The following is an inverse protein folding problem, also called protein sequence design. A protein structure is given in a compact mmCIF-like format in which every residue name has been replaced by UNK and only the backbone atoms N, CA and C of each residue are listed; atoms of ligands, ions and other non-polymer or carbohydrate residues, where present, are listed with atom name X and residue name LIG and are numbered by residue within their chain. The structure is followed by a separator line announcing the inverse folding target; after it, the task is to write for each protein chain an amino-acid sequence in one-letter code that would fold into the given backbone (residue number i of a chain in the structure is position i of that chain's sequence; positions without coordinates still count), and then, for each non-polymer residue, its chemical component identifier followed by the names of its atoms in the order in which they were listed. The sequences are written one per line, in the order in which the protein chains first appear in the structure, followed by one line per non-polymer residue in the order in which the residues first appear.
data_IF_261061527675
#
_entry.id   IF_261061527675
#
_cell.length_a   1.000
_cell.length_b   1.000
_cell.length_c   1.000
_cell.angle_alpha   90.00
_cell.angle_beta   90.00
_cell.angle_gamma   90.00
#
_symmetry.space_group_name_H-M   'P 1'
#
loop_
_entity.id
_entity.type
_entity.pdbx_description
1 polymer ?
#
# COMPACT_ATOMS: atom_id res chain seq x y z
N UNK A 1 -33.18 -15.37 4.78
CA UNK A 1 -32.46 -14.30 4.02
C UNK A 1 -31.19 -15.17 4.19
N UNK A 2 -30.18 -15.86 3.24
CA UNK A 2 -28.94 -16.14 3.68
C UNK A 2 -27.97 -15.05 3.65
N UNK A 3 -27.49 -14.31 4.44
CA UNK A 3 -26.41 -13.46 4.36
C UNK A 3 -25.05 -14.21 3.96
N UNK A 4 -24.88 -15.59 4.81
CA UNK A 4 -23.93 -16.16 5.31
C UNK A 4 -23.52 -16.57 3.45
N UNK A 5 -24.45 -16.72 2.29
CA UNK A 5 -24.03 -17.17 1.01
C UNK A 5 -23.03 -16.24 0.52
N UNK A 6 -22.94 -15.10 0.49
CA UNK A 6 -22.44 -14.30 0.01
C UNK A 6 -20.97 -13.36 1.25
N UNK A 7 -20.53 -14.42 2.30
CA UNK A 7 -19.52 -14.32 2.59
C UNK A 7 -18.25 -15.33 3.07
N UNK A 8 -17.04 -14.90 2.44
CA UNK A 8 -16.06 -15.84 2.17
C UNK A 8 -15.21 -15.43 3.90
N UNK A 9 -15.24 -16.51 4.56
CA UNK A 9 -14.35 -16.25 6.04
C UNK A 9 -13.08 -15.98 5.93
N UNK A 10 -12.27 -16.13 5.00
CA UNK A 10 -11.19 -15.46 4.93
C UNK A 10 -11.36 -13.98 4.74
N UNK A 11 -12.09 -13.66 3.50
CA UNK A 11 -12.45 -12.21 3.86
C UNK A 11 -12.72 -11.46 4.77
N UNK A 12 -13.86 -11.91 5.42
CA UNK A 12 -13.75 -11.22 6.90
C UNK A 12 -12.33 -11.46 7.72
N UNK A 13 -11.82 -12.33 7.91
CA UNK A 13 -10.33 -12.85 8.45
C UNK A 13 -9.38 -10.89 7.93
N UNK A 14 -9.35 -11.08 6.61
CA UNK A 14 -8.46 -10.16 6.05
C UNK A 14 -9.06 -8.96 6.51
N UNK A 15 -10.29 -8.47 6.33
CA UNK A 15 -10.95 -7.06 6.62
C UNK A 15 -10.44 -6.85 8.20
N UNK A 16 -10.62 -7.93 8.67
CA UNK A 16 -10.32 -7.25 10.72
C UNK A 16 -9.00 -7.18 10.69
N UNK A 17 -7.98 -7.65 9.61
CA UNK A 17 -6.54 -7.18 9.67
C UNK A 17 -6.23 -5.77 9.04
N UNK A 18 -7.06 -5.91 8.13
CA UNK A 18 -6.98 -4.75 6.98
C UNK A 18 -7.37 -3.32 8.57
N UNK A 19 -8.27 -3.69 8.97
CA UNK A 19 -8.89 -2.66 9.93
C UNK A 19 -7.78 -2.18 10.75
N UNK A 20 -6.72 -3.52 11.22
CA UNK A 20 -5.67 -3.31 12.35
C UNK A 20 -4.67 -2.10 11.84
N UNK A 21 -4.53 -2.21 10.47
CA UNK A 21 -3.68 -1.95 9.41
C UNK A 21 -3.61 -0.51 9.57
N UNK A 22 -5.08 -0.04 9.41
CA UNK A 22 -5.48 1.45 8.95
C UNK A 22 -5.45 2.00 10.36
N UNK A 23 -5.72 1.13 11.60
CA UNK A 23 -5.43 2.07 12.85
C UNK A 23 -3.78 2.77 13.20
N UNK A 24 -2.84 1.46 12.87
CA UNK A 24 -1.92 1.81 13.11
C UNK A 24 -1.05 2.74 11.89
N UNK A 25 -1.47 2.87 10.42
CA UNK A 25 -0.96 3.63 9.65
C UNK A 25 -1.39 5.08 9.99
N UNK A 26 -0.40 5.58 9.70
CA UNK A 26 0.44 7.81 10.13
C UNK A 26 -0.21 7.95 8.84
N UNK A 27 -0.56 9.54 8.66
CA UNK A 27 -0.59 10.42 7.52
C UNK A 27 1.01 10.41 6.91
N UNK A 28 1.07 9.97 5.40
CA UNK A 28 2.29 9.91 4.86
C UNK A 28 2.64 11.42 4.48
N UNK A 29 3.72 12.02 5.29
CA UNK A 29 4.44 13.45 4.72
C UNK A 29 4.76 13.34 2.97
N UNK A 30 3.92 14.90 2.68
CA UNK A 30 4.67 14.86 1.70
C UNK A 30 6.27 15.26 1.42
N UNK A 31 7.09 14.49 0.63
CA UNK A 31 8.81 14.60 0.65
C UNK A 31 9.33 15.41 -0.39
N UNK A 32 8.30 16.01 -1.45
CA UNK A 32 8.56 16.27 -2.53
C UNK A 32 8.09 17.44 -3.14
N UNK A 33 8.45 17.87 -4.14
CA UNK A 33 7.69 19.49 -4.68
C UNK A 33 7.84 19.25 -6.11
N UNK A 34 6.90 18.98 -6.60
CA UNK A 34 6.40 18.76 -8.32
C UNK A 34 7.09 20.52 -8.99
N UNK A 35 8.17 20.27 -9.56
CA UNK A 35 8.54 22.15 -9.71
C UNK A 35 7.39 22.42 -11.06
N UNK A 36 6.64 21.73 -11.77
CA UNK A 36 5.90 22.22 -13.04
C UNK A 36 4.43 22.71 -12.59
N UNK A 37 4.16 21.36 -11.61
CA UNK A 37 3.28 21.89 -11.37
C UNK A 37 2.91 22.93 -9.49
N UNK A 38 3.83 23.10 -9.17
CA UNK A 38 4.36 23.24 -7.79
C UNK A 38 3.36 22.40 -6.87
N UNK A 39 2.73 21.62 -7.39
CA UNK A 39 2.46 20.33 -6.35
C UNK A 39 3.22 20.00 -5.35
N UNK A 40 2.68 19.68 -4.02
CA UNK A 40 3.53 18.82 -2.52
C UNK A 40 3.15 17.23 -3.22
N UNK A 41 3.86 16.11 -2.73
CA UNK A 41 3.54 14.91 -3.12
C UNK A 41 4.46 13.98 -2.22
N UNK A 42 4.05 12.70 -1.94
CA UNK A 42 4.80 11.66 -1.28
C UNK A 42 5.35 10.59 -1.89
N UNK A 43 6.66 10.82 -2.07
CA UNK A 43 7.10 9.49 -2.91
C UNK A 43 6.68 8.20 -2.54
N UNK A 44 6.82 7.69 -3.56
CA UNK A 44 6.76 6.06 -3.63
C UNK A 44 7.90 4.96 -2.41
N UNK A 45 8.82 5.83 -2.32
CA UNK A 45 10.07 5.39 -1.29
C UNK A 45 9.34 5.99 0.13
N UNK A 46 9.00 6.74 0.24
CA UNK A 46 8.25 6.95 1.39
C UNK A 46 6.84 6.68 1.99
N UNK A 47 5.81 6.51 1.39
CA UNK A 47 4.73 5.08 1.06
C UNK A 47 4.99 4.22 1.86
N UNK A 48 6.01 3.43 1.04
CA UNK A 48 6.73 2.07 1.04
C UNK A 48 7.02 1.83 2.23
N UNK A 49 8.19 2.72 3.15
CA UNK A 49 8.32 3.18 4.43
C UNK A 49 7.43 2.95 5.29
N UNK A 50 6.46 3.82 5.10
CA UNK A 50 5.27 4.14 6.09
C UNK A 50 4.19 2.30 6.10
N UNK A 51 3.96 2.13 5.07
CA UNK A 51 3.25 0.74 5.01
C UNK A 51 3.26 -0.32 5.33
N UNK A 52 4.79 -0.44 5.16
CA UNK A 52 5.65 -2.33 4.45
C UNK A 52 5.53 -2.72 5.94
N UNK A 53 6.53 -2.27 6.90
CA UNK A 53 6.25 -2.43 8.23
C UNK A 53 4.86 -3.03 8.62
N UNK A 54 3.76 -2.57 8.94
CA UNK A 54 2.83 -2.61 9.22
C UNK A 54 2.00 -3.54 8.88
N UNK A 55 1.90 -3.81 7.59
CA UNK A 55 1.35 -4.37 6.69
C UNK A 55 2.25 -5.80 6.83
N UNK A 56 3.26 -6.05 6.99
CA UNK A 56 4.07 -7.61 7.20
C UNK A 56 4.10 -7.85 8.53
N UNK A 57 3.73 -7.07 9.79
CA UNK A 57 3.12 -7.24 11.01
C UNK A 57 1.95 -8.26 11.38
N UNK A 58 0.65 -7.45 10.54
CA UNK A 58 0.04 -8.07 10.60
C UNK A 58 -0.08 -9.43 9.70
N UNK A 59 0.56 -9.49 8.80
CA UNK A 59 0.79 -11.25 8.24
C UNK A 59 0.47 -10.41 6.81
N UNK A 60 0.18 -9.57 6.46
CA UNK A 60 -0.17 -9.27 4.86
C UNK A 60 0.89 -9.10 3.96
N UNK A 61 1.65 -9.62 2.82
CA UNK A 61 2.24 -9.95 1.95
C UNK A 61 2.34 -8.27 1.05
N UNK A 62 3.20 -7.84 0.73
CA UNK A 62 3.37 -6.92 0.07
C UNK A 62 3.89 -7.08 -1.02
N UNK A 63 3.55 -6.98 -2.11
CA UNK A 63 4.94 -7.25 -3.54
C UNK A 63 4.91 -5.59 -4.32
N UNK A 64 6.60 -5.75 -4.80
CA UNK A 64 6.39 -4.76 -6.07
C UNK A 64 7.72 -6.09 -7.34
N UNK A 65 6.75 -6.02 -8.13
CA UNK A 65 7.63 -6.58 -9.31
C UNK A 65 7.93 -5.78 -10.14
N UNK A 66 9.06 -6.18 -10.54
CA UNK A 66 9.89 -5.36 -12.24
C UNK A 66 8.95 -4.89 -13.50
N UNK A 67 8.81 -4.36 -14.27
CA UNK A 67 8.14 -4.20 -15.35
C UNK A 67 8.95 -3.78 -16.14
N UNK A 68 9.00 -3.74 -17.62
CA UNK A 68 9.85 -3.64 -18.64
C UNK A 68 9.52 -1.92 -19.03
N UNK A 69 10.62 -1.10 -18.80
CA UNK A 69 10.92 0.01 -18.95
C UNK A 69 12.03 0.52 -20.34
N UNK A 70 12.29 1.69 -20.10
CA UNK A 70 13.27 2.52 -21.00
C UNK A 70 14.22 1.67 -20.20
N UNK A 71 15.75 1.71 -20.65
CA UNK A 71 17.12 1.18 -20.42
C UNK A 71 17.93 2.20 -19.56
N UNK A 72 18.48 1.79 -18.68
CA UNK A 72 18.74 2.50 -17.69
C UNK A 72 17.61 2.58 -16.86
N UNK A 73 16.93 2.64 -16.60
CA UNK A 73 15.61 2.59 -15.59
C UNK A 73 14.76 1.42 -14.88
N UNK A 74 14.81 1.24 -13.93
CA UNK A 74 13.90 -0.05 -12.97
C UNK A 74 12.29 0.18 -12.84
N UNK A 75 11.53 -0.35 -13.90
CA UNK A 75 10.01 -0.04 -13.42
C UNK A 75 9.98 -0.55 -12.61
N UNK A 76 8.86 -0.51 -11.80
CA UNK A 76 7.77 -0.70 -10.68
C UNK A 76 6.59 -1.29 -10.76
N UNK A 77 5.61 -2.42 -10.19
CA UNK A 77 4.17 -2.48 -9.91
C UNK A 77 3.85 -2.53 -8.90
N UNK A 78 3.20 -1.96 -8.23
CA UNK A 78 2.73 -2.27 -6.63
C UNK A 78 1.00 -2.74 -6.86
#
# INVERSE_FOLDING_TARGET
MVIEQYSSADVKELAKVMLRVQQELRPVQKDRKNTFTNSRYATLSTVMEACSSILIRHGIWLTQYPVPVEIGHLGLVT
#
